data_IF_977798886648
#
_entry.id   IF_977798886648
#
_cell.length_a   1.000
_cell.length_b   1.000
_cell.length_c   1.000
_cell.angle_alpha   90.00
_cell.angle_beta   90.00
_cell.angle_gamma   90.00
#
_symmetry.space_group_name_H-M   'P 1'
#
loop_
_entity.id
_entity.type
_entity.pdbx_description
1 polymer ?
#
# COMPACT_ATOMS: atom_id res chain seq x y z
N UNK A 1 0.18 -4.64 -0.03
CA UNK A 1 0.40 -4.79 1.27
C UNK A 1 -0.29 -5.60 1.74
N UNK A 2 -1.68 -5.89 1.82
CA UNK A 2 -2.31 -7.16 1.98
C UNK A 2 -1.56 -8.36 1.01
N UNK A 3 -1.62 -9.21 1.29
CA UNK A 3 -0.78 -10.00 0.50
C UNK A 3 0.24 -10.18 -0.54
N UNK A 4 1.02 -8.80 -0.31
CA UNK A 4 2.40 -8.28 -1.18
C UNK A 4 3.50 -8.05 0.64
N UNK A 5 2.92 -7.86 1.88
CA UNK A 5 4.27 -7.78 2.58
C UNK A 5 3.61 -8.22 4.04
N UNK A 6 2.44 -8.07 3.94
CA UNK A 6 1.52 -8.50 5.15
C UNK A 6 0.26 -9.46 4.94
N UNK A 7 -0.05 -10.60 6.42
CA UNK A 7 -1.21 -11.35 6.05
C UNK A 7 -2.04 -11.12 7.35
N UNK A 8 -3.42 -11.33 7.50
CA UNK A 8 -3.80 -11.77 9.03
C UNK A 8 -3.09 -12.60 9.85
N UNK A 9 -3.20 -12.43 10.70
CA UNK A 9 -2.03 -13.13 12.25
C UNK A 9 -3.15 -14.39 12.58
N UNK A 10 -4.23 -14.00 12.36
CA UNK A 10 -5.41 -14.66 12.89
C UNK A 10 -5.86 -16.01 11.89
N UNK A 11 -5.34 -15.80 10.91
CA UNK A 11 -5.36 -16.81 9.34
C UNK A 11 -6.97 -16.61 8.75
N UNK A 12 -7.21 -15.40 9.13
CA UNK A 12 -8.63 -15.04 8.58
C UNK A 12 -8.56 -14.78 7.43
N UNK A 13 -9.18 -14.48 6.42
CA UNK A 13 -9.44 -13.79 4.98
C UNK A 13 -9.22 -12.58 5.49
N UNK A 14 -9.42 -12.09 5.87
CA UNK A 14 -9.63 -10.68 6.80
C UNK A 14 -9.01 -10.00 7.66
N UNK A 15 -8.26 -8.57 7.89
CA UNK A 15 -8.05 -8.32 9.45
C UNK A 15 -9.16 -7.92 10.37
N UNK A 16 -9.70 -9.19 11.32
CA UNK A 16 -10.37 -8.99 11.89
C UNK A 16 -9.84 -7.40 13.03
N UNK A 17 -8.95 -6.95 13.12
CA UNK A 17 -8.45 -5.60 14.17
C UNK A 17 -7.81 -5.40 13.59
N UNK A 18 -7.29 -3.83 13.84
CA UNK A 18 -5.65 -3.19 13.51
C UNK A 18 -4.67 -3.77 13.61
N UNK A 19 -4.76 -4.88 15.08
CA UNK A 19 -3.36 -5.65 15.06
C UNK A 19 -3.42 -6.63 15.12
N UNK A 20 -4.50 -7.56 14.26
CA UNK A 20 -4.48 -8.83 13.45
C UNK A 20 -3.58 -9.14 12.30
N UNK A 21 -2.19 -8.16 12.44
CA UNK A 21 -1.68 -8.27 11.14
C UNK A 21 -0.01 -9.04 11.24
N UNK A 22 0.70 -10.41 10.73
CA UNK A 22 1.90 -10.55 10.65
C UNK A 22 2.74 -10.16 9.18
N UNK A 23 3.85 -9.97 9.17
CA UNK A 23 4.85 -10.00 7.85
C UNK A 23 4.90 -11.52 7.09
N UNK A 24 4.70 -11.46 6.18
CA UNK A 24 5.06 -12.15 5.07
C UNK A 24 6.17 -12.72 5.36
N UNK A 25 6.48 -13.82 5.53
CA UNK A 25 7.90 -14.00 5.64
C UNK A 25 9.23 -13.71 4.76
N UNK A 26 10.00 -13.09 4.82
CA UNK A 26 10.93 -13.07 3.76
C UNK A 26 10.45 -11.92 3.49
N UNK A 27 9.58 -10.68 3.82
CA UNK A 27 9.03 -9.55 3.24
C UNK A 27 10.39 -8.33 4.10
N UNK A 28 10.30 -9.06 5.62
CA UNK A 28 10.70 -7.81 5.97
C UNK A 28 12.23 -7.42 5.38
N UNK A 29 13.26 -8.62 5.07
CA UNK A 29 14.39 -9.10 4.78
C UNK A 29 14.53 -8.23 3.24
N UNK A 30 13.52 -8.38 2.70
CA UNK A 30 13.76 -7.71 1.15
C UNK A 30 13.54 -5.96 1.67
N UNK A 31 12.56 -5.59 2.46
CA UNK A 31 12.30 -4.39 2.76
C UNK A 31 13.56 -3.78 3.11
N UNK A 32 14.05 -4.35 4.18
CA UNK A 32 15.25 -3.72 4.76
C UNK A 32 16.63 -3.12 3.28
N UNK A 33 16.37 -4.66 2.43
CA UNK A 33 17.66 -4.53 1.38
C UNK A 33 17.15 -3.81 0.43
N UNK A 34 16.07 -3.42 0.01
CA UNK A 34 15.35 -2.20 -0.71
C UNK A 34 16.07 -1.18 0.29
N UNK A 35 15.52 -0.90 1.36
CA UNK A 35 15.75 0.47 2.09
C UNK A 35 16.87 1.54 1.79
N UNK A 36 17.79 0.53 1.87
CA UNK A 36 19.35 1.24 1.23
C UNK A 36 19.22 2.23 -0.20
N UNK A 37 18.45 1.88 -1.30
CA UNK A 37 18.20 2.04 -2.50
C UNK A 37 16.88 3.83 -2.52
N UNK A 38 16.41 3.87 -1.52
CA UNK A 38 15.27 4.91 -1.73
C UNK A 38 14.12 4.62 -0.49
N UNK A 39 13.25 5.50 -0.67
CA UNK A 39 12.13 5.57 0.19
C UNK A 39 10.83 4.41 -0.17
N UNK A 40 10.44 3.32 0.77
CA UNK A 40 9.27 2.63 0.46
C UNK A 40 8.10 3.56 0.87
N UNK A 41 7.21 3.25 0.68
CA UNK A 41 5.33 3.85 0.51
C UNK A 41 4.82 2.63 0.57
N UNK A 42 3.97 1.96 1.48
CA UNK A 42 2.56 1.68 1.20
C UNK A 42 1.27 2.59 0.29
N UNK A 43 1.32 1.46 -0.75
CA UNK A 43 -0.65 2.10 -0.89
C UNK A 43 -1.97 0.73 -1.06
N UNK A 44 -2.87 1.03 -1.10
CA UNK A 44 -3.56 -0.13 -0.63
C UNK A 44 -5.27 0.04 -0.99
N UNK A 45 -5.96 -0.90 -1.51
CA UNK A 45 -7.18 -0.86 -1.77
C UNK A 45 -8.18 -0.99 -0.63
N UNK A 46 -8.64 -0.24 0.37
CA UNK A 46 -9.05 -0.62 1.40
C UNK A 46 -11.01 -0.92 1.75
N UNK A 47 -11.23 -1.85 0.70
CA UNK A 47 -12.58 -1.83 0.39
C UNK A 47 -13.53 -2.15 1.62
N UNK A 48 -13.15 -2.65 2.73
CA UNK A 48 -13.88 -3.09 4.01
C UNK A 48 -14.37 -2.02 4.45
N UNK A 49 -14.42 -0.66 3.96
CA UNK A 49 -14.68 0.40 4.52
C UNK A 49 -16.13 1.14 4.39
N UNK A 50 -16.27 1.12 2.85
CA UNK A 50 -17.32 1.49 1.80
C UNK A 50 -18.37 0.08 1.97
N UNK A 51 -17.46 -1.69 2.26
CA UNK A 51 -18.47 -2.35 2.36
C UNK A 51 -18.90 -2.50 4.27
N UNK A 52 -18.94 -1.63 5.13
CA UNK A 52 -19.09 -1.18 6.17
C UNK A 52 -18.81 -2.26 7.21
N UNK A 53 -17.44 -2.82 6.89
CA UNK A 53 -17.12 -4.04 7.70
C UNK A 53 -16.03 -3.49 8.77
N UNK A 54 -15.38 -2.31 8.49
CA UNK A 54 -14.66 -1.56 9.35
C UNK A 54 -14.51 -0.21 9.04
N UNK A 55 -15.11 0.59 10.27
CA UNK A 55 -14.70 1.81 10.09
C UNK A 55 -13.78 2.50 9.37
N UNK A 56 -13.12 4.00 8.84
CA UNK A 56 -12.31 4.82 8.47
C UNK A 56 -11.36 4.50 9.40
N UNK A 57 -11.69 4.78 10.82
CA UNK A 57 -10.92 4.85 12.07
C UNK A 57 -10.14 3.69 12.50
N UNK A 58 -10.79 2.84 12.36
CA UNK A 58 -10.28 1.36 12.58
C UNK A 58 -9.12 1.24 11.24
N UNK A 59 -9.62 1.42 10.24
CA UNK A 59 -8.41 1.24 8.74
C UNK A 59 -7.53 2.33 8.75
N UNK A 60 -7.20 3.15 9.29
CA UNK A 60 -6.56 3.99 10.17
C UNK A 60 -5.29 3.51 10.46
N UNK A 61 -5.82 3.51 12.04
CA UNK A 61 -4.96 2.15 12.99
C UNK A 61 -4.49 0.94 12.76
N UNK A 62 -5.13 0.53 11.28
CA UNK A 62 -4.80 -0.83 10.88
C UNK A 62 -3.20 -0.48 10.29
N UNK A 63 -3.39 0.89 9.50
CA UNK A 63 -2.45 1.27 8.22
C UNK A 63 -1.17 1.89 9.66
N UNK A 64 -1.52 2.52 10.80
CA UNK A 64 -0.62 3.05 11.67
C UNK A 64 -0.10 1.76 12.89
N UNK A 65 -0.13 0.62 12.79
CA UNK A 65 0.09 -0.25 13.26
C UNK A 65 0.93 -0.84 12.31
N UNK A 66 0.89 -1.33 11.34
CA UNK A 66 2.02 -1.25 10.13
C UNK A 66 3.17 -0.55 9.70
N UNK A 67 3.17 0.37 10.19
CA UNK A 67 3.80 1.64 9.99
C UNK A 67 4.99 1.26 11.35
N UNK A 68 4.04 0.79 12.48
CA UNK A 68 4.91 0.15 13.43
C UNK A 68 5.59 -1.40 13.89
N UNK A 69 5.10 -1.93 12.77
CA UNK A 69 5.79 -3.60 12.44
C UNK A 69 6.78 -3.67 11.26
N UNK A 70 6.84 -2.28 10.34
CA UNK A 70 7.63 -1.99 9.30
C UNK A 70 8.30 -0.47 9.37
N UNK A 71 9.46 -0.41 10.00
CA UNK A 71 10.14 0.77 10.50
C UNK A 71 10.45 1.59 9.25
N UNK A 72 10.46 0.49 8.23
CA UNK A 72 11.30 1.02 6.71
C UNK A 72 10.11 1.91 6.11
N UNK A 73 8.89 1.58 6.21
CA UNK A 73 7.73 2.69 5.28
C UNK A 73 7.79 3.78 6.25
N UNK A 74 7.77 4.91 5.14
CA UNK A 74 7.79 5.96 5.17
C UNK A 74 6.14 6.64 5.83
N UNK A 75 5.19 6.06 4.78
CA UNK A 75 3.76 6.21 5.05
C UNK A 75 3.21 5.02 3.78
N UNK A 76 1.59 5.17 4.46
CA UNK A 76 0.47 4.51 3.53
C UNK A 76 -0.21 5.23 2.89
N UNK A 77 -0.43 4.95 1.62
CA UNK A 77 -1.76 5.33 1.14
C UNK A 77 -2.70 4.47 0.88
N UNK A 78 -4.17 4.72 0.77
CA UNK A 78 -5.26 3.89 1.28
C UNK A 78 -6.57 4.60 0.50
N UNK A 79 -7.32 3.85 -0.31
CA UNK A 79 -8.59 4.20 -0.97
C UNK A 79 -9.25 3.38 -0.41
N UNK A 80 -10.80 3.93 0.49
CA UNK A 80 -11.45 3.18 1.37
C UNK A 80 -12.57 2.69 0.40
N UNK A 81 -13.35 3.51 -0.44
CA UNK A 81 -14.07 3.10 -1.36
C UNK A 81 -14.13 2.86 -2.92
N UNK A 82 -15.34 2.74 -3.27
CA UNK A 82 -14.82 1.14 -4.56
C UNK A 82 -15.58 2.48 -5.77
N UNK A 83 -15.27 3.36 -5.62
CA UNK A 83 -15.26 4.78 -6.41
C UNK A 83 -13.91 4.97 -7.10
N UNK A 84 -13.07 5.17 -6.34
CA UNK A 84 -11.40 5.70 -6.12
C UNK A 84 -11.67 6.84 -6.27
N UNK A 85 -12.83 7.81 -5.20
CA UNK A 85 -13.15 9.31 -5.00
C UNK A 85 -12.11 9.84 -4.35
N UNK A 86 -11.72 8.49 -2.84
CA UNK A 86 -10.80 9.22 -1.51
C UNK A 86 -9.88 8.83 -1.82
N UNK A 87 -9.14 9.26 -0.67
CA UNK A 87 -7.55 8.83 -1.49
C UNK A 87 -7.04 9.64 0.59
N UNK A 88 -6.27 8.69 1.15
CA UNK A 88 -5.92 9.18 2.81
C UNK A 88 -4.33 8.53 2.85
N UNK A 89 -3.78 9.81 3.70
CA UNK A 89 -2.13 9.24 3.72
C UNK A 89 -2.33 9.57 4.83
N UNK A 90 -1.82 7.83 5.41
CA UNK A 90 -1.24 7.93 6.95
C UNK A 90 -0.11 7.58 7.46
N UNK A 91 0.81 8.23 8.35
CA UNK A 91 1.91 8.61 8.58
C UNK A 91 1.91 8.26 10.40
N UNK A 92 3.30 7.81 10.78
CA UNK A 92 3.00 7.39 12.30
C UNK A 92 2.56 8.48 13.08
N UNK A 93 2.17 9.41 13.09
CA UNK A 93 1.93 10.68 13.70
C UNK A 93 0.29 11.45 13.37
N UNK A 94 0.07 11.10 12.01
CA UNK A 94 -0.97 11.84 11.61
C UNK A 94 -1.84 11.09 10.22
N UNK A 95 -2.96 11.69 9.85
CA UNK A 95 -4.00 11.23 8.80
C UNK A 95 -3.89 12.15 7.94
N UNK A 96 -3.68 12.64 6.31
CA UNK A 96 -4.00 13.59 5.41
C UNK A 96 -5.29 13.38 4.50
N UNK A 97 -5.93 13.89 4.17
CA UNK A 97 -7.12 13.55 3.19
C UNK A 97 -6.49 14.41 1.83
N UNK A 98 -6.35 13.22 0.88
CA UNK A 98 -5.60 13.91 -0.76
C UNK A 98 -7.06 13.15 -1.53
N UNK A 99 -8.52 13.40 -1.19
CA UNK A 99 -9.19 12.97 -1.87
C UNK A 99 -9.77 13.86 -3.05
N UNK A 100 -9.29 15.36 -2.63
CA UNK A 100 -9.68 16.77 -3.01
C UNK A 100 -8.54 16.77 -4.41
N UNK A 101 -8.05 15.82 -5.43
CA UNK A 101 -6.97 16.50 -6.18
C UNK A 101 -7.81 15.92 -7.84
N UNK A 102 -6.83 16.43 -8.71
CA UNK A 102 -6.93 15.89 -10.24
C UNK A 102 -7.19 14.22 -10.28
N UNK A 103 -6.91 13.16 -9.39
CA UNK A 103 -6.61 11.49 -9.20
C UNK A 103 -8.52 10.80 -8.45
N UNK A 104 -8.77 12.11 -8.46
CA UNK A 104 -10.43 11.65 -7.48
C UNK A 104 -10.84 10.82 -8.73
N UNK A 105 -11.39 9.45 -8.79
CA UNK A 105 -11.60 8.66 -9.40
C UNK A 105 -11.02 7.55 -9.72
N UNK A 106 -9.86 7.98 -9.56
CA UNK A 106 -8.58 6.49 -9.81
C UNK A 106 -8.23 6.51 -8.62
N UNK A 107 -8.55 6.72 -7.84
CA UNK A 107 -7.08 6.23 -6.38
C UNK A 107 -7.77 4.77 -6.00
N UNK A 108 -8.76 3.60 -6.35
CA UNK A 108 -8.71 2.59 -6.24
C UNK A 108 -7.94 1.81 -7.47
N UNK A 109 -7.56 1.05 -6.90
CA UNK A 109 -6.37 0.19 -8.66
C UNK A 109 -7.34 -0.50 -8.74
N UNK A 110 -7.82 -0.94 -9.92
CA UNK A 110 -6.36 -0.65 -10.79
C UNK A 110 -6.21 0.74 -11.39
N UNK A 111 -7.07 1.57 -10.83
CA UNK A 111 -6.97 3.41 -11.45
C UNK A 111 -4.89 3.59 -10.85
N UNK A 112 -4.90 4.46 -11.34
CA UNK A 112 -3.49 4.98 -11.29
C UNK A 112 -3.15 6.28 -10.09
N UNK A 113 -4.31 6.54 -9.84
CA UNK A 113 -4.12 7.51 -8.88
C UNK A 113 -3.18 7.57 -7.45
N UNK A 114 -3.53 6.85 -6.78
CA UNK A 114 -2.68 6.51 -5.48
C UNK A 114 -1.18 7.14 -5.90
N UNK A 115 -0.76 5.67 -6.64
CA UNK A 115 0.55 6.35 -7.71
C UNK A 115 1.15 7.00 -8.14
N UNK A 116 0.01 8.09 -9.05
CA UNK A 116 0.11 9.60 -9.32
C UNK A 116 0.42 10.33 -8.35
N UNK A 117 -0.16 10.02 -7.33
CA UNK A 117 -0.44 11.45 -6.21
C UNK A 117 1.61 11.06 -5.23
N UNK A 118 1.68 9.72 -5.01
CA UNK A 118 2.90 9.65 -4.54
C UNK A 118 4.00 9.86 -5.18
N UNK A 119 4.02 9.60 -6.44
CA UNK A 119 5.26 10.15 -7.28
C UNK A 119 5.17 11.79 -7.29
N UNK A 120 4.10 12.58 -7.27
CA UNK A 120 3.82 13.56 -7.29
C UNK A 120 4.25 14.27 -5.77
N UNK A 121 4.03 13.59 -4.61
CA UNK A 121 4.19 14.49 -3.66
C UNK A 121 5.67 14.28 -3.38
N UNK A 122 6.62 13.04 -4.02
CA UNK A 122 7.44 12.69 -3.83
C UNK A 122 9.33 13.28 -4.73
N UNK A 123 8.08 14.13 -5.75
CA UNK A 123 8.97 14.63 -6.97
C UNK A 123 9.67 13.43 -7.80
N UNK A 124 9.22 12.49 -7.71
CA UNK A 124 9.59 11.37 -8.12
C UNK A 124 9.14 10.90 -9.95
N UNK A 125 9.87 10.69 -10.79
CA UNK A 125 9.41 10.53 -11.87
C UNK A 125 9.06 8.57 -12.10
N UNK A 126 8.00 8.30 -13.26
CA UNK A 126 7.76 6.88 -13.42
C UNK A 126 8.84 5.87 -13.23
N UNK A 127 9.90 6.09 -14.35
CA UNK A 127 11.38 5.30 -14.90
C UNK A 127 12.09 5.13 -13.38
N UNK A 128 12.24 6.33 -11.86
CA UNK A 128 12.68 6.32 -10.94
C UNK A 128 12.17 5.50 -9.55
N UNK A 129 10.56 4.73 -9.99
CA UNK A 129 9.68 4.15 -9.51
C UNK A 129 9.75 2.33 -9.68
N UNK A 130 9.63 1.81 -9.08
CA UNK A 130 9.22 0.29 -9.00
C UNK A 130 8.05 -0.18 -7.55
N UNK A 131 6.68 -0.43 -8.41
CA UNK A 131 5.79 -0.93 -7.85
C UNK A 131 5.85 -2.65 -7.65
N UNK A 132 5.77 -2.50 -6.38
CA UNK A 132 5.53 -4.31 -5.65
C UNK A 132 4.39 -4.40 -5.73
N UNK A 133 3.73 -5.82 -6.28
CA UNK A 133 2.01 -6.07 -5.38
C UNK A 133 2.20 -7.46 -6.02
N UNK A 134 0.71 -8.63 -5.23
CA UNK A 134 0.27 -9.56 -5.54
C UNK A 134 -0.82 -9.82 -6.21
N UNK A 135 -1.07 -8.91 -7.04
CA UNK A 135 -2.74 -8.74 -7.51
C UNK A 135 -2.39 -8.09 -9.27
N UNK A 136 -3.40 -9.01 -9.86
CA UNK A 136 -3.71 -8.26 -11.23
C UNK A 136 -3.63 -6.18 -11.76
N UNK A 137 -4.80 -6.00 -10.47
CA UNK A 137 -4.97 -4.79 -9.89
C UNK A 137 -3.58 -3.60 -9.68
N UNK A 138 -2.44 -4.61 -9.63
CA UNK A 138 -1.58 -3.59 -8.74
C UNK A 138 -0.20 -3.45 -9.93
N UNK A 139 -0.35 -4.22 -11.06
CA UNK A 139 0.26 -4.26 -12.00
C UNK A 139 -0.48 -3.48 -13.24
N UNK A 140 -1.65 -3.71 -13.19
CA UNK A 140 -2.56 -2.81 -14.28
C UNK A 140 -1.93 -1.18 -13.94
N UNK A 141 -2.64 -0.83 -12.18
CA UNK A 141 -2.45 0.57 -11.84
C UNK A 141 -0.86 0.68 -12.36
N UNK A 142 0.66 -0.29 -11.74
CA UNK A 142 1.56 0.49 -11.91
C UNK A 142 1.57 1.02 -13.58
N UNK A 143 1.17 -0.38 -14.34
CA UNK A 143 1.68 0.04 -15.79
C UNK A 143 0.67 1.43 -16.91
N UNK A 144 -0.49 1.35 -15.82
CA UNK A 144 -1.51 2.68 -16.24
C UNK A 144 -0.54 4.39 -15.35
N UNK A 145 0.27 4.01 -14.48
CA UNK A 145 0.71 5.12 -14.01
C UNK A 145 2.21 5.60 -14.96
N UNK A 146 2.85 4.46 -15.62
CA UNK A 146 4.10 4.22 -16.61
C UNK A 146 4.95 3.60 -15.33
N UNK A 147 4.89 3.06 -14.12
CA UNK A 147 5.86 2.47 -13.26
C UNK A 147 6.25 0.89 -13.66
N UNK A 148 7.48 0.78 -12.90
CA UNK A 148 7.89 -0.99 -13.58
C UNK A 148 7.05 -1.44 -12.27
N UNK A 149 6.67 -2.70 -12.70
CA UNK A 149 6.06 -3.25 -11.67
C UNK A 149 7.04 -4.89 -11.66
N UNK A 150 6.69 -5.27 -10.01
CA UNK A 150 7.19 -6.47 -9.80
C UNK A 150 6.47 -7.33 -9.35
N UNK A 151 6.16 -8.68 -9.36
CA UNK A 151 5.20 -9.30 -8.46
C UNK A 151 5.87 -9.88 -7.24
N UNK A 152 5.06 -9.55 -5.70
CA UNK A 152 5.68 -9.71 -4.61
C UNK A 152 6.38 -11.15 -4.65
N UNK A 153 5.89 -12.58 -4.93
CA UNK A 153 6.41 -13.72 -4.62
C UNK A 153 7.73 -13.93 -5.18
N UNK A 154 7.77 -13.28 -6.84
CA UNK A 154 9.43 -13.50 -7.00
C UNK A 154 10.38 -12.47 -6.26
N UNK A 155 9.85 -11.14 -5.69
CA UNK A 155 10.58 -10.21 -5.09
C UNK A 155 11.13 -10.92 -4.15
N UNK A 156 10.34 -11.40 -3.50
CA UNK A 156 10.55 -12.20 -1.78
C UNK A 156 11.66 -13.11 -1.92
N UNK A 157 10.85 -14.12 -2.56
CA UNK A 157 11.95 -15.60 -3.07
C UNK A 157 13.29 -15.12 -3.19
N UNK A 158 13.59 -13.70 -3.97
CA UNK A 158 15.31 -13.33 -4.35
C UNK A 158 15.93 -12.91 -3.54
N UNK A 159 15.40 -12.64 -2.15
CA UNK A 159 16.55 -12.47 -0.62
C UNK A 159 16.52 -13.64 -0.17
N UNK A 160 16.18 -14.97 -0.61
CA UNK A 160 16.48 -15.98 0.01
C UNK A 160 17.78 -17.02 -0.34
N UNK A 161 18.11 -16.71 -1.11
CA UNK A 161 19.26 -16.72 -1.94
C UNK A 161 21.20 -16.38 -1.59
#
# INVERSE_FOLDING_TARGET
>A
MDGTIRKPLSGAQYFEHPEDQTLIEGAHQVIQAFQKQGQIVGVTNQGGVAAGHKSLQECIQEQQYTLALVPELEEIFFCPDFRGQKCFRVTRSGVHNHSKTQWSGQFRKPGPGMLKLVMRLYQQKPEECLYVGDRPEDRTAAQRAGVSFYWAKDWIEQSTD
#
